data_IF_626874058198
#
_entry.id   IF_626874058198
#
_cell.length_a   1.000
_cell.length_b   1.000
_cell.length_c   1.000
_cell.angle_alpha   90.00
_cell.angle_beta   90.00
_cell.angle_gamma   90.00
#
_symmetry.space_group_name_H-M   'P 1'
#
loop_
_entity.id
_entity.type
_entity.pdbx_description
1 polymer ?
#
# COMPACT_ATOMS: atom_id res chain seq x y z
N UNK A 1 -19.51 -15.31 29.61
CA UNK A 1 -18.87 -13.97 29.59
C UNK A 1 -18.83 -13.37 28.16
N UNK A 2 -19.59 -12.42 27.58
CA UNK A 2 -18.51 -11.94 25.68
C UNK A 2 -17.66 -11.12 26.32
N UNK A 3 -16.52 -11.16 25.53
CA UNK A 3 -15.61 -10.44 25.45
C UNK A 3 -16.10 -8.76 24.19
N UNK A 4 -15.72 -7.91 25.22
CA UNK A 4 -16.26 -6.90 23.94
C UNK A 4 -15.74 -6.50 23.31
N UNK A 5 -16.17 -6.48 21.66
CA UNK A 5 -15.53 -6.45 20.35
C UNK A 5 -15.00 -4.50 21.03
N UNK A 6 -13.75 -4.39 20.24
CA UNK A 6 -13.14 -3.14 20.34
C UNK A 6 -14.52 -2.66 19.42
N UNK A 7 -14.87 -0.84 19.69
CA UNK A 7 -15.22 -0.48 18.59
C UNK A 7 -14.46 -0.29 17.30
N UNK A 8 -14.21 -0.84 16.02
CA UNK A 8 -13.45 -0.12 14.78
C UNK A 8 -13.40 1.69 14.99
N UNK A 9 -12.57 2.37 14.91
CA UNK A 9 -12.46 3.49 14.66
C UNK A 9 -13.30 3.83 13.83
N UNK A 10 -14.83 3.78 14.36
CA UNK A 10 -16.01 4.81 13.43
C UNK A 10 -15.34 5.99 12.88
N UNK A 11 -15.29 5.76 11.64
CA UNK A 11 -15.31 6.79 10.56
C UNK A 11 -13.67 7.54 10.02
N UNK A 12 -12.70 6.16 10.27
CA UNK A 12 -11.08 5.76 9.37
C UNK A 12 -11.28 5.92 7.82
N UNK A 13 -12.35 4.94 7.51
CA UNK A 13 -12.47 5.36 6.03
C UNK A 13 -13.26 6.39 4.91
N UNK A 14 -14.10 6.57 5.97
CA UNK A 14 -14.86 8.43 5.96
C UNK A 14 -13.56 8.98 5.90
N UNK A 15 -12.68 9.51 6.73
CA UNK A 15 -12.01 10.31 6.78
C UNK A 15 -11.03 10.35 5.75
N UNK A 16 -10.55 9.29 5.53
CA UNK A 16 -9.88 9.16 4.21
C UNK A 16 -10.61 9.45 2.85
N UNK A 17 -11.49 8.98 2.76
CA UNK A 17 -12.24 9.02 1.73
C UNK A 17 -12.51 10.40 1.52
N UNK A 18 -13.00 11.38 1.99
CA UNK A 18 -13.43 12.87 2.44
C UNK A 18 -11.92 13.65 1.83
N UNK A 19 -10.71 13.03 2.91
CA UNK A 19 -9.39 13.59 1.94
C UNK A 19 -9.24 13.46 0.64
N UNK A 20 -9.38 12.29 0.41
CA UNK A 20 -9.18 11.72 -1.29
C UNK A 20 -10.13 12.46 -2.12
N UNK A 21 -10.94 13.33 -1.82
CA UNK A 21 -12.25 13.68 -2.34
C UNK A 21 -13.15 12.70 -2.64
N UNK A 22 -12.88 11.66 -2.34
CA UNK A 22 -14.10 10.16 -2.63
C UNK A 22 -15.73 10.84 -2.88
N UNK A 23 -16.68 11.19 -3.40
CA UNK A 23 -18.14 11.67 -3.23
C UNK A 23 -18.72 10.42 -1.97
N UNK A 24 -19.53 10.85 -1.27
CA UNK A 24 -20.26 9.83 -0.59
C UNK A 24 -20.95 8.59 -1.28
N UNK A 25 -21.21 7.65 -1.14
CA UNK A 25 -22.04 6.95 -2.03
C UNK A 25 -21.35 6.07 -3.29
N UNK A 26 -20.36 6.41 -3.44
CA UNK A 26 -19.20 5.90 -4.95
C UNK A 26 -18.83 5.01 -4.26
N UNK A 27 -18.43 4.65 -2.92
CA UNK A 27 -17.34 3.85 -2.32
C UNK A 27 -17.99 2.54 -1.09
N UNK A 28 -18.31 1.61 -1.06
CA UNK A 28 -19.08 1.27 -0.33
C UNK A 28 -17.22 0.87 1.25
N UNK A 29 -17.63 2.19 2.21
CA UNK A 29 -16.85 2.79 3.16
C UNK A 29 -16.82 1.82 4.37
N UNK A 30 -17.25 0.09 4.08
CA UNK A 30 -17.08 -1.19 4.92
C UNK A 30 -16.39 -1.69 4.49
N UNK A 31 -16.48 -2.01 3.11
CA UNK A 31 -14.83 -2.81 2.19
C UNK A 31 -13.89 -1.99 2.36
N UNK A 32 -12.70 -2.28 3.23
CA UNK A 32 -11.63 -1.63 3.53
C UNK A 32 -10.65 -1.82 2.26
N UNK A 33 -10.44 -3.10 1.42
CA UNK A 33 -10.16 -3.16 0.31
C UNK A 33 -10.58 -1.97 -1.10
N UNK A 34 -11.65 -1.84 -0.99
CA UNK A 34 -11.95 -0.57 -2.26
C UNK A 34 -11.66 0.53 -1.58
N UNK A 35 -11.82 1.03 0.02
CA UNK A 35 -11.71 1.92 0.58
C UNK A 35 -10.14 2.14 0.13
N UNK A 36 -8.97 1.51 0.39
CA UNK A 36 -7.78 1.77 0.07
C UNK A 36 -7.04 1.82 -1.23
N UNK A 37 -7.98 0.89 -2.56
CA UNK A 37 -7.78 1.70 -3.27
C UNK A 37 -8.05 2.54 -4.07
N UNK A 38 -9.11 2.95 -3.91
CA UNK A 38 -9.38 4.17 -4.14
C UNK A 38 -8.99 5.62 -3.62
N UNK A 39 -8.65 5.40 -2.08
CA UNK A 39 -7.69 6.52 -1.62
C UNK A 39 -6.31 6.25 -1.97
N UNK A 40 -5.51 5.32 -2.43
CA UNK A 40 -4.41 5.53 -2.85
C UNK A 40 -4.20 5.82 -4.44
N UNK A 41 -5.54 5.45 -5.52
CA UNK A 41 -5.12 5.92 -6.51
C UNK A 41 -5.23 7.32 -6.91
N UNK A 42 -6.10 8.02 -5.79
CA UNK A 42 -6.19 9.64 -5.74
C UNK A 42 -4.97 10.14 -5.08
N UNK A 43 -4.51 9.52 -3.90
CA UNK A 43 -3.32 10.93 -3.55
C UNK A 43 -1.83 9.92 -4.26
N UNK A 44 -1.85 8.70 -4.76
CA UNK A 44 -1.27 8.77 -5.89
C UNK A 44 -0.51 9.84 -7.06
N UNK A 45 -1.59 10.48 -7.34
CA UNK A 45 -1.24 11.38 -8.44
C UNK A 45 -1.08 12.86 -8.04
N UNK A 46 0.34 13.32 -8.61
CA UNK A 46 0.54 14.56 -8.13
C UNK A 46 0.12 15.77 -8.16
N UNK A 47 -1.09 15.81 -8.56
CA UNK A 47 -2.41 16.88 -8.37
C UNK A 47 -3.09 16.60 -7.55
N UNK A 48 -3.08 15.74 -6.90
CA UNK A 48 -3.99 15.79 -5.47
C UNK A 48 -3.23 16.65 -4.40
N UNK A 49 -4.06 17.53 -3.89
CA UNK A 49 -3.52 18.50 -3.02
C UNK A 49 -3.25 18.04 -1.48
N UNK A 50 -4.05 16.75 -1.02
CA UNK A 50 -4.38 16.62 0.39
C UNK A 50 -3.55 14.97 0.45
N UNK A 51 -2.39 14.82 -0.17
CA UNK A 51 -1.29 13.75 -0.32
C UNK A 51 -0.89 13.59 1.46
N UNK A 52 -0.17 14.81 1.54
CA UNK A 52 0.37 15.05 3.09
C UNK A 52 -0.55 14.73 3.78
N UNK A 53 -1.87 15.12 3.88
CA UNK A 53 -2.99 14.83 5.20
C UNK A 53 -2.90 13.47 4.78
N UNK A 54 -3.26 12.63 4.03
CA UNK A 54 -3.85 11.62 4.53
C UNK A 54 -2.30 10.58 4.79
N UNK A 55 -1.68 10.83 4.13
CA UNK A 55 -0.49 9.94 5.08
C UNK A 55 -0.26 10.17 6.55
N UNK A 56 -0.37 11.87 6.75
CA UNK A 56 -0.63 12.07 8.30
C UNK A 56 -2.11 11.04 9.19
N UNK A 57 -3.06 11.38 8.62
CA UNK A 57 -3.74 9.89 8.65
C UNK A 57 -3.33 8.42 8.84
N UNK A 58 -2.72 7.93 8.01
CA UNK A 58 -2.05 7.09 7.79
C UNK A 58 -1.05 6.60 8.78
N UNK A 59 -0.62 7.53 9.25
CA UNK A 59 0.86 7.34 10.40
C UNK A 59 -0.05 7.27 11.69
N UNK A 60 -0.78 8.22 12.02
CA UNK A 60 -1.90 8.20 13.29
C UNK A 60 -2.58 6.94 13.27
N UNK A 61 -2.78 6.40 12.72
CA UNK A 61 -3.77 4.80 12.39
C UNK A 61 -2.57 3.51 12.76
N UNK A 62 -1.68 3.54 12.43
CA UNK A 62 -0.21 3.22 13.15
C UNK A 62 -0.46 2.78 14.44
N UNK A 63 -0.93 4.21 15.31
CA UNK A 63 -0.66 4.02 16.64
C UNK A 63 -2.03 3.09 17.82
N UNK A 64 -2.82 2.07 16.76
CA UNK A 64 -3.42 1.10 17.24
C UNK A 64 -2.82 -0.16 15.68
N UNK A 65 -2.67 -1.60 16.69
CA UNK A 65 -2.38 -2.26 16.28
C UNK A 65 -3.65 -2.98 15.50
N UNK A 66 -4.72 -2.34 15.99
CA UNK A 66 -6.20 -3.27 15.04
C UNK A 66 -6.36 -2.47 13.57
N UNK A 67 -5.45 -1.57 13.23
CA UNK A 67 -5.41 -0.52 12.05
C UNK A 67 -4.51 -0.89 11.49
N UNK A 68 -3.58 -1.66 11.72
CA UNK A 68 -2.00 -2.26 11.06
C UNK A 68 -2.46 -3.09 9.82
N UNK A 69 -3.24 -3.90 9.37
CA UNK A 69 -3.74 -4.70 8.25
C UNK A 69 -4.70 -3.80 6.92
N UNK A 70 -5.32 -2.34 7.79
CA UNK A 70 -5.33 -1.73 6.43
C UNK A 70 -4.37 -0.99 6.16
N UNK A 71 -3.81 -0.14 7.10
CA UNK A 71 -2.94 0.88 6.82
C UNK A 71 -1.68 -0.38 5.51
N UNK A 72 -1.16 -1.42 5.52
CA UNK A 72 -0.69 -1.88 5.36
C UNK A 72 -0.69 -1.97 4.12
N UNK A 73 -2.08 -2.70 3.61
CA UNK A 73 -2.78 -2.65 2.32
C UNK A 73 -2.97 -1.26 1.71
N UNK A 74 -3.51 -0.45 2.23
CA UNK A 74 -3.31 1.00 1.73
C UNK A 74 -1.87 1.62 1.34
N UNK A 75 -0.67 1.49 1.66
CA UNK A 75 0.53 1.14 1.71
C UNK A 75 1.18 0.38 0.27
N UNK A 76 0.32 -0.69 0.56
CA UNK A 76 1.02 -1.52 -0.73
C UNK A 76 0.44 -1.16 -2.05
N UNK A 77 -1.29 -0.95 -2.07
CA UNK A 77 -1.51 -0.28 -3.04
C UNK A 77 -1.24 0.94 -4.15
N UNK A 78 -0.82 1.87 -2.44
CA UNK A 78 0.15 3.17 -3.57
C UNK A 78 1.49 3.00 -3.72
N UNK A 79 1.93 1.93 -3.15
CA UNK A 79 3.56 1.62 -3.58
C UNK A 79 3.42 1.02 -5.02
N UNK A 80 2.20 0.28 -5.51
CA UNK A 80 2.05 -0.35 -6.56
C UNK A 80 1.81 0.29 -7.49
N UNK A 81 1.24 1.83 -7.19
CA UNK A 81 0.46 2.18 -8.44
C UNK A 81 1.72 3.36 -8.48
N UNK A 82 2.47 3.83 -7.72
CA UNK A 82 3.66 4.67 -8.12
C UNK A 82 5.27 4.09 -8.50
N UNK A 83 4.96 2.73 -8.18
CA UNK A 83 5.72 1.74 -8.93
C UNK A 83 5.71 1.87 -10.86
N UNK A 84 4.71 2.23 -11.03
CA UNK A 84 4.25 2.16 -12.49
C UNK A 84 4.89 3.14 -13.41
N UNK A 85 5.82 4.31 -12.81
CA UNK A 85 6.92 5.52 -13.23
C UNK A 85 5.79 6.31 -14.29
N UNK A 86 4.32 6.62 -14.28
CA UNK A 86 3.82 7.53 -14.63
C UNK A 86 3.28 8.93 -14.27
N UNK A 87 4.01 9.78 -15.02
CA UNK A 87 3.99 11.30 -15.06
C UNK A 87 3.08 11.91 -14.23
N UNK A 88 1.53 11.07 -14.41
CA UNK A 88 0.27 11.72 -13.48
C UNK A 88 0.48 11.02 -11.83
N UNK A 89 1.51 10.65 -11.28
CA UNK A 89 1.69 9.72 -10.30
C UNK A 89 2.35 10.31 -9.69
N UNK A 90 2.90 10.60 -8.61
CA UNK A 90 4.50 10.51 -7.69
C UNK A 90 5.25 9.59 -7.95
N UNK A 91 6.29 10.28 -7.82
CA UNK A 91 7.70 8.67 -7.92
C UNK A 91 7.61 8.03 -6.28
N UNK A 92 8.11 6.94 -6.27
CA UNK A 92 8.38 6.48 -4.51
C UNK A 92 8.82 6.75 -3.89
N UNK A 93 10.24 7.93 -4.33
CA UNK A 93 10.86 8.58 -3.49
C UNK A 93 10.15 9.79 -3.11
N UNK A 94 9.55 10.43 -3.71
CA UNK A 94 8.48 11.68 -3.12
C UNK A 94 7.46 11.16 -2.56
N UNK A 95 6.64 9.95 -2.66
CA UNK A 95 5.72 9.45 -1.41
C UNK A 95 6.85 9.40 -0.18
N UNK A 96 7.96 8.38 -0.32
CA UNK A 96 8.62 8.23 0.66
C UNK A 96 8.84 9.66 1.66
N UNK A 97 9.33 10.35 1.53
CA UNK A 97 9.78 11.55 2.16
C UNK A 97 8.15 12.38 2.49
N UNK A 98 7.17 12.12 2.31
CA UNK A 98 5.65 12.77 3.27
C UNK A 98 5.27 11.76 4.33
N UNK A 99 6.27 10.45 4.35
CA UNK A 99 5.80 9.67 5.22
C UNK A 99 6.25 9.85 6.40
N UNK A 100 5.36 9.85 7.58
CA UNK A 100 6.07 9.47 9.20
C UNK A 100 6.80 8.32 9.51
N UNK A 101 7.38 8.29 10.92
CA UNK A 101 8.23 7.51 10.84
C UNK A 101 7.77 5.99 10.91
N UNK A 102 6.16 5.63 11.32
CA UNK A 102 6.06 4.11 11.40
C UNK A 102 5.34 3.74 10.15
N UNK A 103 5.12 4.94 9.22
CA UNK A 103 4.20 4.27 7.78
C UNK A 103 5.75 4.21 7.13
N UNK A 104 7.18 5.21 7.21
CA UNK A 104 8.05 4.74 6.41
C UNK A 104 8.54 3.56 6.80
N UNK A 105 8.21 2.92 8.30
CA UNK A 105 9.31 2.07 8.10
C UNK A 105 7.89 0.63 7.84
N UNK A 106 6.68 1.03 7.60
CA UNK A 106 5.47 -0.22 6.82
C UNK A 106 6.08 -0.09 5.62
N UNK A 107 6.22 1.28 4.99
CA UNK A 107 6.56 1.08 3.64
C UNK A 107 7.69 0.84 3.22
N UNK A 108 9.07 0.45 3.59
CA UNK A 108 10.36 -0.25 3.76
C UNK A 108 10.19 -1.77 3.69
N UNK A 109 9.22 -1.74 4.74
CA UNK A 109 8.91 -3.15 4.95
C UNK A 109 8.13 -4.40 3.41
N UNK A 110 7.10 -3.54 3.01
CA UNK A 110 6.64 -3.59 2.12
C UNK A 110 7.24 -3.64 0.91
N UNK A 111 8.12 -3.08 1.08
CA UNK A 111 9.36 -2.63 -0.58
C UNK A 111 9.84 -3.67 -0.70
N UNK A 112 10.86 -4.37 0.56
CA UNK A 112 11.56 -5.18 1.02
C UNK A 112 10.60 -6.94 0.61
N UNK A 113 9.68 -6.94 1.23
CA UNK A 113 8.87 -7.90 0.72
C UNK A 113 8.87 -8.36 -0.55
N UNK A 114 8.24 -7.22 -1.26
CA UNK A 114 7.94 -7.29 -2.84
C UNK A 114 9.64 -7.31 -3.64
N UNK A 115 11.03 -7.27 -2.93
CA UNK A 115 12.16 -7.10 -3.22
C UNK A 115 12.76 -8.64 -3.68
N UNK A 116 11.67 -9.24 -2.18
CA UNK A 116 12.28 -10.83 -2.73
C UNK A 116 11.72 -11.61 -2.91
N UNK A 117 9.94 -11.00 -3.48
CA UNK A 117 8.90 -11.86 -4.12
C UNK A 117 9.84 -11.90 -5.91
N UNK A 118 10.54 -11.00 -6.26
CA UNK A 118 10.85 -10.55 -7.56
C UNK A 118 12.34 -11.74 -7.59
N UNK A 119 12.99 -11.81 -6.28
CA UNK A 119 14.12 -12.46 -6.43
C UNK A 119 13.66 -13.74 -7.04
N UNK A 120 12.96 -14.28 -5.73
CA UNK A 120 12.79 -15.49 -5.77
C UNK A 120 11.95 -15.82 -7.55
N UNK A 121 10.84 -14.83 -8.14
CA UNK A 121 10.20 -15.31 -8.84
C UNK A 121 11.40 -15.14 -10.74
N UNK A 122 12.64 -14.14 -10.55
CA UNK A 122 13.66 -14.86 -10.86
C UNK A 122 14.29 -15.59 -10.96
N UNK A 123 14.23 -16.33 -9.52
CA UNK A 123 14.96 -17.88 -9.39
C UNK A 123 14.27 -18.65 -10.01
N UNK A 124 13.07 -18.93 -10.49
CA UNK A 124 12.39 -19.88 -10.65
C UNK A 124 12.50 -20.03 -12.44
N UNK A 125 13.11 -19.40 -13.06
CA UNK A 125 13.64 -19.45 -14.37
C UNK A 125 12.26 -19.01 -15.82
N UNK A 126 11.22 -18.89 -14.95
CA UNK A 126 10.08 -18.28 -15.58
C UNK A 126 9.94 -16.98 -16.38
N UNK A 127 9.85 -16.60 -17.19
CA UNK A 127 9.69 -15.07 -17.78
C UNK A 127 8.79 -14.23 -17.29
N UNK A 128 9.19 -13.08 -16.50
CA UNK A 128 8.00 -12.35 -15.80
C UNK A 128 7.01 -11.23 -16.97
N UNK A 129 6.27 -11.00 -16.86
CA UNK A 129 5.12 -10.34 -18.27
C UNK A 129 5.78 -8.83 -18.02
N UNK A 130 5.76 -8.21 -19.17
CA UNK A 130 5.99 -6.73 -19.52
C UNK A 130 4.83 -5.97 -18.73
N UNK A 131 5.12 -5.02 -18.22
CA UNK A 131 3.94 -3.82 -17.49
C UNK A 131 3.09 -3.10 -18.62
N UNK A 132 3.72 -3.35 -20.18
CA UNK A 132 3.18 -1.86 -20.51
C UNK A 132 1.64 -2.72 -21.03
N UNK A 133 1.20 -3.57 -20.94
CA UNK A 133 -0.54 -4.02 -21.43
C UNK A 133 -1.04 -3.41 -20.39
N UNK A 134 -0.69 -3.53 -19.28
CA UNK A 134 -1.38 -2.85 -17.90
C UNK A 134 -1.42 -1.58 -17.99
N UNK A 135 -0.96 -0.61 -18.35
CA UNK A 135 -0.74 0.33 -18.60
C UNK A 135 -2.14 1.16 -19.46
N UNK A 136 -1.77 0.00 -20.82
CA UNK A 136 -2.67 0.62 -21.80
C UNK A 136 -4.51 0.33 -21.55
N UNK A 137 -4.89 -0.11 -20.34
CA UNK A 137 -5.81 -0.46 -19.80
C UNK A 137 -6.56 1.07 -19.54
N UNK A 138 -8.14 1.30 -20.44
CA UNK A 138 -8.20 2.32 -20.28
C UNK A 138 -9.77 2.46 -19.49
N UNK A 139 -10.44 1.38 -19.01
CA UNK A 139 -11.54 1.12 -18.23
C UNK A 139 -11.23 1.56 -16.85
N UNK A 140 -11.49 2.68 -16.29
CA UNK A 140 -11.13 3.39 -14.93
C UNK A 140 -11.07 2.45 -13.82
N UNK A 141 -12.46 1.84 -13.89
CA UNK A 141 -12.63 0.88 -13.04
C UNK A 141 -11.23 -0.21 -12.70
N UNK A 142 -11.49 -0.98 -13.92
CA UNK A 142 -10.40 -2.34 -14.45
C UNK A 142 -9.25 -1.82 -14.05
N UNK A 143 -8.62 -0.67 -14.43
CA UNK A 143 -7.19 0.10 -14.42
C UNK A 143 -6.88 0.39 -13.10
N UNK A 144 -8.13 1.00 -12.02
CA UNK A 144 -7.71 1.02 -10.68
C UNK A 144 -7.53 -0.25 -10.03
N UNK A 145 -8.24 -1.04 -10.27
CA UNK A 145 -8.18 -2.54 -9.84
C UNK A 145 -6.75 -3.01 -10.10
N UNK A 146 -6.52 -3.09 -11.22
CA UNK A 146 -4.90 -3.75 -11.99
C UNK A 146 -3.76 -2.81 -11.20
N UNK A 147 -3.97 -1.47 -11.14
CA UNK A 147 -2.87 -1.08 -11.19
C UNK A 147 -2.52 -0.91 -9.47
N UNK A 148 -3.24 -1.04 -8.97
CA UNK A 148 -3.12 -1.57 -7.67
C UNK A 148 -2.96 -2.90 -7.00
N UNK A 149 -3.30 -3.89 -7.48
CA UNK A 149 -2.85 -5.38 -7.54
C UNK A 149 -1.29 -5.73 -8.33
N UNK A 150 -0.84 -5.13 -8.99
CA UNK A 150 0.58 -5.22 -9.96
C UNK A 150 1.66 -4.18 -9.61
N UNK A 151 2.96 -4.46 -9.26
CA UNK A 151 3.70 -3.55 -9.40
C UNK A 151 4.98 -3.95 -10.40
N UNK A 152 5.27 -2.60 -10.87
CA UNK A 152 6.37 -2.24 -12.09
C UNK A 152 7.78 -2.46 -11.41
N UNK A 153 8.87 -3.49 -12.12
CA UNK A 153 9.72 -3.60 -11.68
C UNK A 153 10.68 -2.51 -12.61
N UNK A 154 11.76 -2.27 -11.97
CA UNK A 154 13.00 -1.51 -12.99
C UNK A 154 13.07 -1.99 -14.51
N UNK A 155 13.05 -2.55 -14.52
CA UNK A 155 13.25 -3.58 -15.96
C UNK A 155 12.10 -4.02 -16.58
N UNK A 156 11.09 -3.04 -16.15
CA UNK A 156 9.63 -2.99 -17.08
C UNK A 156 8.84 -3.96 -16.97
N UNK A 157 8.95 -5.33 -16.56
CA UNK A 157 8.33 -5.91 -16.16
C UNK A 157 7.24 -5.91 -14.84
N UNK A 158 6.49 -6.97 -14.77
CA UNK A 158 5.56 -6.89 -13.91
C UNK A 158 5.77 -8.17 -12.42
N UNK A 159 4.86 -7.73 -11.67
CA UNK A 159 4.29 -8.87 -10.26
C UNK A 159 3.26 -8.22 -10.35
N UNK A 160 2.51 -9.46 -9.78
CA UNK A 160 1.02 -9.30 -9.10
C UNK A 160 0.95 -9.95 -7.80
N UNK A 161 -0.34 -9.78 -7.70
CA UNK A 161 -0.36 -10.59 -6.36
C UNK A 161 -0.66 -12.27 -6.27
N UNK A 162 -0.51 -13.01 -7.74
CA UNK A 162 -0.68 -14.06 -7.96
C UNK A 162 0.70 -14.78 -7.67
N UNK A 163 2.04 -13.49 -8.05
CA UNK A 163 3.00 -14.23 -7.49
C UNK A 163 3.35 -13.91 -6.33
N UNK A 164 2.91 -13.07 -5.68
CA UNK A 164 2.98 -13.07 -3.68
C UNK A 164 2.53 -14.21 -3.21
N UNK A 165 1.46 -14.52 -3.69
CA UNK A 165 0.86 -16.09 -3.06
C UNK A 165 1.40 -16.94 -3.36
N UNK A 166 2.10 -17.46 -4.78
CA UNK A 166 2.97 -18.35 -4.78
C UNK A 166 4.20 -18.08 -3.71
N UNK A 167 4.83 -17.17 -3.89
CA UNK A 167 6.02 -16.81 -3.03
C UNK A 167 5.63 -17.32 -1.65
N UNK A 168 5.01 -16.72 -1.05
CA UNK A 168 4.21 -17.34 0.35
C UNK A 168 4.64 -19.26 0.31
N UNK A 169 3.46 -19.55 -0.35
CA UNK A 169 2.98 -21.13 -0.81
C UNK A 169 4.85 -21.55 -0.86
N UNK A 170 5.56 -21.44 -1.28
CA UNK A 170 6.82 -21.79 -1.82
C UNK A 170 7.92 -21.56 -0.59
N UNK A 171 7.03 -21.31 0.58
CA UNK A 171 8.16 -21.00 2.02
C UNK A 171 8.73 -19.81 2.09
N UNK A 172 8.21 -19.30 1.60
CA UNK A 172 8.51 -17.34 1.37
C UNK A 172 8.01 -17.03 2.59
N UNK A 173 8.40 -16.08 3.30
CA UNK A 173 8.03 -15.13 4.45
C UNK A 173 6.87 -14.32 4.04
N UNK A 174 5.57 -14.39 4.66
CA UNK A 174 4.70 -13.22 4.49
C UNK A 174 5.25 -11.43 4.98
N UNK A 175 4.38 -10.72 5.21
CA UNK A 175 4.75 -9.79 5.58
C UNK A 175 4.90 -9.01 6.80
N UNK A 176 5.97 -9.05 7.21
CA UNK A 176 5.80 -9.10 8.88
C UNK A 176 4.85 -8.16 9.89
N UNK A 177 4.33 -8.68 10.39
CA UNK A 177 3.14 -7.97 11.50
C UNK A 177 3.92 -6.81 12.34
N UNK A 178 2.59 -5.83 12.89
CA UNK A 178 2.56 -4.65 14.01
C UNK A 178 4.00 -4.87 14.62
N UNK A 179 4.02 -5.71 15.49
CA UNK A 179 5.02 -5.77 16.14
C UNK A 179 6.41 -5.05 15.56
N UNK A 180 6.91 -5.47 14.56
CA UNK A 180 8.14 -5.08 13.61
C UNK A 180 8.05 -3.51 13.86
N UNK A 181 7.69 -2.59 13.95
CA UNK A 181 7.57 -1.19 13.89
C UNK A 181 8.13 -0.58 15.53
N UNK A 182 7.69 -1.15 16.36
CA UNK A 182 8.44 -0.93 17.47
C UNK A 182 9.77 -1.33 17.74
N UNK A 183 10.27 -2.84 17.22
CA UNK A 183 11.66 -3.31 17.11
C UNK A 183 12.26 -1.88 15.83
N UNK A 184 11.79 -1.67 14.43
CA UNK A 184 12.88 -0.94 14.02
C UNK A 184 12.87 0.47 14.32
N UNK A 185 11.55 1.31 15.00
CA UNK A 185 12.24 2.46 15.77
C UNK A 185 12.68 2.46 16.76
N UNK A 186 13.20 1.41 17.53
CA UNK A 186 14.23 1.13 18.42
C UNK A 186 15.56 1.12 17.97
N UNK A 187 15.60 0.41 16.76
CA UNK A 187 16.85 0.61 16.55
C UNK A 187 17.33 1.48 15.48
N UNK A 188 16.56 2.70 15.00
CA UNK A 188 16.56 3.43 14.36
C UNK A 188 17.17 4.64 15.45
N UNK A 189 16.90 4.87 16.91
CA UNK A 189 17.21 5.46 17.99
C UNK A 189 16.10 6.62 18.07
N UNK A 190 14.81 6.00 17.26
CA UNK A 190 13.41 7.19 17.30
C UNK A 190 12.45 7.00 18.18
N UNK A 191 13.01 6.76 19.12
CA UNK A 191 12.06 6.13 20.39
C UNK A 191 12.97 7.20 21.80
N UNK A 192 12.38 8.70 21.71
CA UNK A 192 13.01 9.60 23.05
C UNK A 192 12.04 10.94 22.75
N UNK A 193 10.74 10.34 23.31
CA UNK A 193 10.07 12.14 24.01
C UNK A 193 8.63 11.93 24.61
#
# INVERSE_FOLDING_TARGET
MRIPWRRRPAGRSRRLLDLAAVRPGTVDDTDDFDVCRQVAFRVARRDHGATAEVLAVVEELLEDEAEYEFVVTFLEDLQNLVSHGLETFRSPDEIRLLLGPRSAVCWDTVTAFWAAVADWRLGTGVSLEPAAPLLDVENEQLRTLLWTANRTLATGEKLGIADAVRYEKAAGSPIPGYSHIAVALRITGQRGS
#
